data_IF_097364369020
#
_entry.id   IF_097364369020
#
_cell.length_a   1.000
_cell.length_b   1.000
_cell.length_c   1.000
_cell.angle_alpha   90.00
_cell.angle_beta   90.00
_cell.angle_gamma   90.00
#
_symmetry.space_group_name_H-M   'P 1'
#
loop_
_entity.id
_entity.type
_entity.pdbx_description
1 polymer ?
#
# COMPACT_ATOMS: atom_id res chain seq x y z
N UNK A 1 37.99 -18.73 14.14
CA UNK A 1 36.56 -18.88 13.64
C UNK A 1 35.81 -17.70 13.28
N UNK A 2 35.87 -16.80 13.84
CA UNK A 2 34.80 -15.90 13.77
C UNK A 2 34.83 -15.25 11.89
N UNK A 3 35.89 -15.53 11.51
CA UNK A 3 36.00 -14.45 10.44
C UNK A 3 34.88 -15.50 8.89
N UNK A 4 34.95 -16.14 8.96
CA UNK A 4 34.05 -17.22 7.90
C UNK A 4 32.71 -16.78 7.88
N UNK A 5 32.04 -16.12 9.08
CA UNK A 5 31.21 -16.03 9.50
C UNK A 5 30.81 -14.29 8.92
N UNK A 6 31.59 -13.30 8.94
CA UNK A 6 31.69 -12.46 8.29
C UNK A 6 31.90 -12.60 7.10
N UNK A 7 32.43 -13.66 6.42
CA UNK A 7 32.46 -13.55 5.01
C UNK A 7 31.10 -13.95 4.47
N UNK A 8 30.65 -14.72 4.97
CA UNK A 8 29.45 -15.22 4.49
C UNK A 8 27.69 -14.35 4.43
N UNK A 9 27.98 -13.68 5.84
CA UNK A 9 27.41 -12.22 5.98
C UNK A 9 27.48 -11.36 4.74
N UNK A 10 28.64 -11.14 4.51
CA UNK A 10 29.24 -10.25 3.26
C UNK A 10 28.57 -10.35 2.37
N UNK A 11 28.90 -12.00 1.88
CA UNK A 11 28.11 -12.74 0.73
C UNK A 11 26.78 -12.36 0.25
N UNK A 12 26.16 -12.70 1.42
CA UNK A 12 24.71 -12.60 1.48
C UNK A 12 24.18 -11.05 1.62
N UNK A 13 24.81 -10.19 2.15
CA UNK A 13 24.62 -9.18 2.06
C UNK A 13 24.51 -8.30 0.31
N UNK A 14 25.98 -8.71 -0.42
CA UNK A 14 25.91 -8.37 -1.67
C UNK A 14 24.80 -8.96 -2.77
N UNK A 15 24.12 -10.44 -2.29
CA UNK A 15 23.25 -10.77 -2.88
C UNK A 15 22.30 -10.13 -3.02
N UNK A 16 21.81 -9.82 -1.42
CA UNK A 16 20.66 -8.98 -1.66
C UNK A 16 20.46 -7.56 -2.21
N UNK A 17 21.97 -7.22 -2.00
CA UNK A 17 21.97 -5.65 -2.85
C UNK A 17 21.65 -5.87 -4.48
N UNK A 18 21.80 -7.17 -5.05
CA UNK A 18 21.03 -7.49 -6.67
C UNK A 18 19.85 -7.00 -7.09
N UNK A 19 18.67 -7.20 -5.58
CA UNK A 19 17.66 -7.27 -6.19
C UNK A 19 16.60 -6.28 -6.79
N UNK A 20 17.23 -4.81 -6.29
CA UNK A 20 16.44 -3.46 -7.62
C UNK A 20 17.62 -3.17 -8.06
N UNK A 21 19.27 -3.91 -8.04
CA UNK A 21 20.25 -2.91 -8.89
C UNK A 21 19.63 -2.60 -10.60
N UNK A 22 20.37 -1.64 -10.93
CA UNK A 22 19.94 -0.37 -11.95
C UNK A 22 21.44 -1.06 -12.57
N UNK A 23 21.76 -1.20 -13.83
CA UNK A 23 23.17 -1.07 -14.28
C UNK A 23 23.77 0.32 -13.90
N UNK A 24 24.82 0.72 -14.40
CA UNK A 24 25.34 1.84 -13.51
C UNK A 24 25.14 2.78 -12.37
N UNK A 25 24.37 2.51 -11.70
CA UNK A 25 23.79 3.37 -10.68
C UNK A 25 24.16 2.39 -9.18
N UNK A 26 24.94 3.18 -8.33
CA UNK A 26 24.88 3.18 -6.50
C UNK A 26 24.47 3.82 -5.77
N UNK A 27 23.17 3.76 -5.37
CA UNK A 27 22.92 4.82 -3.98
C UNK A 27 23.75 5.15 -3.18
N UNK A 28 24.36 4.07 -2.68
CA UNK A 28 25.50 4.27 -1.56
C UNK A 28 26.20 5.48 -1.11
N UNK A 29 26.45 6.33 -1.89
CA UNK A 29 26.82 7.60 -2.19
C UNK A 29 26.12 8.86 -1.73
N UNK A 30 24.91 8.74 -2.07
CA UNK A 30 23.87 9.31 -1.47
C UNK A 30 23.24 9.50 -0.20
N UNK A 31 23.80 8.56 0.50
CA UNK A 31 22.94 8.44 2.02
C UNK A 31 23.67 9.25 2.94
N UNK A 32 22.83 9.62 3.29
CA UNK A 32 22.37 10.90 4.68
C UNK A 32 22.84 10.25 5.88
N UNK A 33 23.51 10.62 7.02
CA UNK A 33 23.01 10.41 7.94
C UNK A 33 21.93 11.47 8.53
N UNK A 34 21.30 10.35 9.60
CA UNK A 34 20.00 10.84 10.78
C UNK A 34 20.20 10.08 11.53
N UNK A 35 20.24 11.03 12.77
CA UNK A 35 20.03 10.38 14.63
C UNK A 35 18.39 10.65 14.50
N UNK A 36 18.29 9.45 14.88
CA UNK A 36 16.67 8.50 15.26
C UNK A 36 16.64 9.43 16.23
N UNK A 37 15.43 10.31 16.44
CA UNK A 37 15.18 10.90 17.26
C UNK A 37 15.08 10.56 18.82
N UNK A 38 13.98 8.61 18.65
CA UNK A 38 13.56 7.82 19.74
C UNK A 38 14.89 6.96 20.15
N UNK A 39 16.10 6.91 19.03
CA UNK A 39 16.68 6.12 19.67
C UNK A 39 18.46 7.05 20.29
N UNK A 40 18.75 7.82 19.52
CA UNK A 40 19.47 8.77 19.19
C UNK A 40 20.95 8.36 18.37
N UNK A 41 20.64 7.19 17.67
CA UNK A 41 21.44 6.35 17.06
C UNK A 41 21.60 7.45 15.79
N UNK A 42 23.20 7.36 14.78
CA UNK A 42 23.40 7.93 13.87
C UNK A 42 23.11 6.84 12.74
N UNK A 43 22.41 6.84 11.86
CA UNK A 43 21.87 5.98 11.34
C UNK A 43 21.96 6.40 9.47
N UNK A 44 22.60 5.72 8.63
CA UNK A 44 22.46 6.17 7.26
C UNK A 44 21.16 5.86 6.59
N UNK A 45 20.33 6.93 5.99
CA UNK A 45 19.32 7.05 4.95
C UNK A 45 19.31 7.61 4.00
N UNK A 46 18.66 6.71 3.16
CA UNK A 46 18.71 7.32 1.05
C UNK A 46 18.14 8.66 1.19
N UNK A 47 18.03 9.60 0.98
CA UNK A 47 17.10 10.62 0.35
C UNK A 47 16.02 10.19 -0.24
N UNK A 48 14.73 10.71 0.05
CA UNK A 48 13.35 10.10 -0.78
C UNK A 48 13.00 10.30 -2.40
N UNK A 49 13.70 11.18 -2.55
CA UNK A 49 14.35 11.95 -4.23
C UNK A 49 15.30 10.42 -4.94
N UNK A 50 16.61 10.21 -4.03
CA UNK A 50 17.51 9.31 -4.73
C UNK A 50 16.35 8.12 -4.54
N UNK A 51 15.66 7.69 -3.85
CA UNK A 51 14.72 6.41 -3.81
C UNK A 51 13.65 6.63 -4.71
N UNK A 52 13.49 7.32 -4.98
CA UNK A 52 12.20 7.88 -6.50
C UNK A 52 13.20 8.05 -7.77
N UNK A 53 14.43 8.15 -7.77
CA UNK A 53 15.03 8.04 -9.15
C UNK A 53 15.23 6.72 -9.08
N UNK A 54 15.85 5.96 -8.21
CA UNK A 54 16.09 4.54 -8.40
C UNK A 54 15.08 3.71 -8.72
N UNK A 55 13.97 3.99 -8.17
CA UNK A 55 12.91 3.58 -7.92
C UNK A 55 12.32 3.76 -10.02
N UNK A 56 12.65 4.88 -10.24
CA UNK A 56 12.07 4.98 -11.95
C UNK A 56 13.09 4.53 -12.79
N UNK A 57 14.13 4.58 -12.30
CA UNK A 57 15.51 3.75 -12.93
C UNK A 57 14.87 2.25 -13.19
N UNK A 58 13.99 1.34 -12.34
CA UNK A 58 14.27 0.04 -12.18
C UNK A 58 12.52 -0.47 -12.88
N UNK A 59 11.73 0.70 -12.78
CA UNK A 59 10.42 0.89 -13.38
C UNK A 59 10.40 1.97 -14.24
N UNK A 60 10.76 1.95 -14.87
CA UNK A 60 10.25 3.44 -16.10
C UNK A 60 8.65 4.28 -16.09
N UNK A 61 7.81 2.63 -16.61
CA UNK A 61 6.46 3.15 -16.22
C UNK A 61 6.08 3.14 -14.74
N UNK A 62 6.49 3.22 -13.68
CA UNK A 62 6.67 2.87 -12.29
C UNK A 62 5.43 4.23 -11.63
N UNK A 63 4.31 4.16 -10.83
CA UNK A 63 3.81 4.63 -10.64
C UNK A 63 3.79 4.96 -8.97
N UNK A 64 3.36 6.18 -8.59
CA UNK A 64 3.06 6.16 -6.51
C UNK A 64 2.24 6.93 -6.46
N UNK A 65 1.43 6.47 -5.67
CA UNK A 65 0.11 7.19 -5.78
C UNK A 65 0.41 7.08 -4.16
N UNK A 66 -0.03 8.86 -3.87
CA UNK A 66 0.11 9.13 -2.58
C UNK A 66 -1.91 9.57 -2.18
N UNK A 67 -2.26 9.12 -1.22
CA UNK A 67 -3.52 10.18 -0.36
C UNK A 67 -3.28 10.28 1.29
N UNK A 68 -3.61 11.59 0.83
CA UNK A 68 -3.88 12.02 2.56
C UNK A 68 -4.85 12.73 2.69
N UNK A 69 -5.20 12.06 4.55
CA UNK A 69 -6.44 12.52 4.91
C UNK A 69 -6.00 13.46 6.17
N UNK A 70 -7.01 14.29 6.91
CA UNK A 70 -6.37 15.37 7.56
C UNK A 70 -7.01 14.83 8.87
N UNK A 71 -6.30 14.83 9.63
CA UNK A 71 -6.85 14.16 11.03
C UNK A 71 -7.03 15.28 12.15
N UNK A 72 -7.39 15.32 13.47
CA UNK A 72 -7.28 16.23 14.59
C UNK A 72 -5.90 17.53 14.40
N UNK A 73 -5.29 16.36 14.94
CA UNK A 73 -3.79 17.52 14.63
C UNK A 73 -2.86 16.57 14.49
N UNK A 74 -3.03 16.07 13.16
CA UNK A 74 -1.92 15.40 12.28
C UNK A 74 -2.36 15.41 10.89
N UNK A 75 -1.52 14.83 10.04
CA UNK A 75 -2.00 14.63 8.75
C UNK A 75 -1.59 12.99 8.20
N UNK A 76 -2.13 12.07 7.71
CA UNK A 76 -2.16 10.52 7.58
C UNK A 76 -2.21 10.77 6.13
N UNK A 77 -0.37 10.60 5.70
CA UNK A 77 -0.63 9.99 4.30
C UNK A 77 -0.45 8.52 4.06
N UNK A 78 -0.97 8.13 3.45
CA UNK A 78 -0.37 6.75 2.84
C UNK A 78 -0.19 6.63 1.67
N UNK A 79 0.93 5.96 0.92
CA UNK A 79 1.84 6.04 -0.04
C UNK A 79 1.97 4.70 -0.88
N UNK A 80 1.30 4.56 -2.13
CA UNK A 80 1.21 2.91 -2.89
C UNK A 80 2.25 2.95 -4.20
N UNK A 81 2.96 2.01 -4.48
CA UNK A 81 4.13 2.33 -5.35
C UNK A 81 3.83 0.81 -6.20
N UNK A 82 4.00 1.42 -7.09
CA UNK A 82 3.13 0.43 -8.32
C UNK A 82 4.47 0.04 -9.04
N UNK A 83 4.27 -0.99 -9.92
CA UNK A 83 5.30 -1.14 -10.53
C UNK A 83 5.22 -0.92 -12.43
N UNK A 84 4.02 -0.43 -12.34
CA UNK A 84 3.40 0.34 -13.76
C UNK A 84 2.60 0.86 -13.33
N UNK A 85 2.06 1.77 -14.33
CA UNK A 85 0.89 3.15 -13.66
C UNK A 85 -0.38 2.24 -14.60
N UNK A 86 -0.18 1.19 -15.06
CA UNK A 86 -1.16 0.45 -15.93
C UNK A 86 -1.79 -0.75 -14.52
N UNK A 87 -1.59 -0.94 -13.77
CA UNK A 87 -1.63 -1.68 -12.71
C UNK A 87 -2.89 -1.56 -12.14
N UNK A 88 -3.60 -2.23 -11.70
CA UNK A 88 -4.95 -2.16 -11.14
C UNK A 88 -4.06 -2.08 -9.66
N UNK A 89 -5.27 -1.25 -8.59
CA UNK A 89 -5.69 -0.36 -7.37
C UNK A 89 -4.81 -1.25 -6.79
N UNK A 90 -5.10 -2.82 -6.24
CA UNK A 90 -4.39 -3.57 -5.16
C UNK A 90 -2.83 -4.18 -5.79
N UNK A 91 -2.33 -4.15 -7.06
CA UNK A 91 -0.79 -4.43 -7.75
C UNK A 91 0.02 -3.59 -7.36
N UNK A 92 0.44 -3.07 -5.93
CA UNK A 92 1.40 -2.63 -4.98
C UNK A 92 2.49 -3.24 -4.87
N UNK A 93 3.64 -2.86 -4.98
CA UNK A 93 4.89 -3.34 -4.57
C UNK A 93 5.00 -3.36 -3.13
N UNK A 94 4.26 -1.89 -2.84
CA UNK A 94 4.47 -1.42 -1.01
C UNK A 94 3.15 -0.53 -1.01
N UNK A 95 2.81 -0.89 0.39
CA UNK A 95 1.93 0.12 1.00
C UNK A 95 2.43 0.82 1.94
N UNK A 96 2.45 2.28 2.56
CA UNK A 96 2.79 2.46 3.84
C UNK A 96 2.35 3.70 4.29
N UNK A 97 1.81 4.00 5.43
CA UNK A 97 0.96 5.16 5.73
C UNK A 97 2.35 6.19 6.94
N UNK A 98 1.72 6.99 6.65
CA UNK A 98 2.48 8.30 8.07
C UNK A 98 2.09 8.97 7.96
N UNK A 99 1.76 9.46 9.77
CA UNK A 99 1.85 10.47 10.16
C UNK A 99 2.85 11.74 11.08
N UNK A 100 2.19 12.91 10.58
CA UNK A 100 2.87 13.90 11.05
C UNK A 100 1.83 15.27 11.54
N UNK A 101 2.20 15.64 12.83
CA UNK A 101 1.55 17.11 13.35
C UNK A 101 2.65 18.11 13.08
N UNK A 102 1.88 19.10 13.81
CA UNK A 102 2.97 20.40 13.71
C UNK A 102 4.18 20.25 14.75
N UNK A 103 5.18 20.47 14.23
CA UNK A 103 6.88 20.49 14.75
C UNK A 103 6.82 21.88 15.06
N UNK A 104 7.01 22.44 16.78
CA UNK A 104 7.66 23.75 16.87
C UNK A 104 8.97 24.38 16.64
N UNK A 105 9.36 22.78 16.43
CA UNK A 105 11.23 22.74 16.23
C UNK A 105 11.40 23.14 14.55
N UNK A 106 10.35 22.88 13.52
CA UNK A 106 10.21 23.42 12.07
C UNK A 106 8.77 23.94 11.89
N UNK A 107 8.61 24.90 12.15
CA UNK A 107 7.25 26.05 11.65
C UNK A 107 7.17 26.34 10.44
N UNK A 108 8.25 26.31 9.84
CA UNK A 108 8.35 26.21 8.01
C UNK A 108 7.67 25.09 7.50
N UNK A 109 8.15 23.94 7.94
CA UNK A 109 7.63 22.62 7.19
C UNK A 109 6.30 22.69 7.63
N UNK A 110 5.12 22.50 6.36
CA UNK A 110 3.94 21.97 6.48
C UNK A 110 3.83 20.17 7.18
N UNK A 111 3.03 20.15 7.78
CA UNK A 111 3.02 18.88 8.44
C UNK A 111 1.87 17.91 7.25
N UNK A 112 1.71 18.21 6.32
CA UNK A 112 0.69 17.30 5.41
C UNK A 112 2.20 17.37 4.33
N UNK A 113 2.79 18.11 3.89
CA UNK A 113 4.09 17.41 2.80
C UNK A 113 5.37 16.78 3.70
N UNK A 114 5.18 16.93 5.37
CA UNK A 114 6.03 15.98 5.47
C UNK A 114 5.68 14.59 5.77
N UNK A 115 4.31 14.74 6.27
CA UNK A 115 3.32 13.25 6.05
C UNK A 115 3.35 12.36 4.77
N UNK A 116 3.51 13.25 3.77
CA UNK A 116 3.48 12.60 2.24
C UNK A 116 4.90 12.11 1.73
N UNK A 117 5.73 13.04 2.34
CA UNK A 117 7.52 13.23 2.02
C UNK A 117 7.56 11.79 2.96
N UNK A 118 7.65 11.70 4.20
CA UNK A 118 7.68 10.23 5.19
C UNK A 118 6.79 9.01 4.39
N UNK A 119 5.72 9.24 4.28
CA UNK A 119 4.63 8.12 3.58
C UNK A 119 5.63 7.41 2.03
N UNK A 120 5.70 8.27 1.34
CA UNK A 120 6.70 8.05 0.14
C UNK A 120 8.15 7.43 0.23
N UNK A 121 8.66 7.61 1.42
CA UNK A 121 9.88 7.47 1.45
C UNK A 121 10.17 5.89 2.33
N UNK A 122 8.74 5.64 3.19
CA UNK A 122 8.53 4.36 3.55
C UNK A 122 7.98 3.22 2.61
N UNK A 123 7.67 3.61 1.71
CA UNK A 123 6.49 2.33 0.36
C UNK A 123 7.92 2.21 -0.53
N UNK A 124 8.77 3.23 -0.99
CA UNK A 124 9.80 2.91 -1.34
C UNK A 124 10.94 2.51 -0.85
N UNK A 125 11.14 2.13 0.72
CA UNK A 125 11.84 1.64 1.63
C UNK A 125 11.51 0.17 1.15
N UNK A 126 10.46 0.09 1.44
CA UNK A 126 9.59 -1.42 1.90
C UNK A 126 9.25 -2.05 0.31
N UNK A 127 9.25 -1.20 -0.51
CA UNK A 127 9.75 -1.98 -2.06
C UNK A 127 10.80 -2.11 -2.73
N UNK A 128 11.65 -1.76 -1.96
CA UNK A 128 13.25 -2.56 -2.00
C UNK A 128 14.17 -1.38 -2.60
N UNK A 129 13.83 -0.35 -2.49
CA UNK A 129 14.50 1.13 -3.30
C UNK A 129 14.86 1.95 -1.81
N UNK A 130 15.85 0.81 -0.95
CA UNK A 130 16.08 1.65 0.20
C UNK A 130 17.72 1.47 0.53
N UNK A 131 18.25 1.63 1.71
CA UNK A 131 19.55 0.74 2.21
C UNK A 131 18.94 0.18 3.23
N UNK A 132 18.95 -1.25 2.12
CA UNK A 132 17.78 -1.80 2.69
C UNK A 132 17.77 -3.19 3.57
N UNK A 133 19.24 -3.17 4.52
CA UNK A 133 19.67 -4.25 5.35
C UNK A 133 20.72 -3.50 6.20
N UNK A 134 20.75 -2.34 5.93
CA UNK A 134 21.25 -1.87 7.79
C UNK A 134 20.26 -2.59 9.10
N UNK A 135 19.00 -2.73 8.31
CA UNK A 135 17.62 -2.94 9.46
C UNK A 135 17.54 -4.22 10.14
N UNK A 136 18.89 -5.17 10.05
CA UNK A 136 18.51 -6.03 11.02
C UNK A 136 18.55 -6.15 12.49
N UNK A 137 18.05 -5.05 12.80
CA UNK A 137 17.89 -5.07 14.08
C UNK A 137 16.81 -4.19 14.75
N UNK A 138 15.56 -3.78 13.56
CA UNK A 138 14.17 -3.60 14.12
C UNK A 138 13.44 -4.67 14.57
N UNK A 139 13.71 -4.66 16.03
CA UNK A 139 12.78 -4.93 16.85
C UNK A 139 11.73 -3.88 16.84
N UNK A 140 10.37 -4.64 16.27
CA UNK A 140 9.64 -4.11 15.93
C UNK A 140 8.78 -3.13 17.16
N UNK A 141 8.83 -2.08 16.64
CA UNK A 141 8.24 -0.88 17.30
C UNK A 141 6.52 -1.89 17.93
N UNK A 142 7.16 -1.88 19.28
CA UNK A 142 5.67 -2.05 19.79
C UNK A 142 4.95 -1.01 19.89
N UNK A 143 4.37 -0.71 19.08
CA UNK A 143 2.85 0.01 19.04
C UNK A 143 1.85 -0.36 18.15
N UNK A 144 1.54 -1.69 18.50
CA UNK A 144 0.32 -2.62 18.10
C UNK A 144 -0.41 -2.45 19.69
N UNK A 145 -1.26 -1.49 19.42
CA UNK A 145 -2.98 -1.15 19.90
C UNK A 145 -2.87 -2.56 21.08
N UNK A 146 -2.76 -1.15 22.60
CA UNK A 146 -3.85 -1.77 23.57
C UNK A 146 -5.24 -1.57 23.23
N UNK A 147 -6.01 -2.16 22.57
CA UNK A 147 -7.78 -2.29 23.09
C UNK A 147 -7.79 -3.65 22.37
N UNK A 148 -7.77 -4.55 23.26
CA UNK A 148 -8.93 -5.71 23.68
C UNK A 148 -7.88 -7.51 23.59
N UNK A 149 -7.64 -7.45 25.10
CA UNK A 149 -7.67 -8.73 25.39
C UNK A 149 -7.67 -8.53 26.79
N UNK A 150 -8.66 -9.07 27.68
CA UNK A 150 -8.56 -9.46 29.13
C UNK A 150 -7.60 -10.72 29.33
N UNK A 151 -7.45 -10.58 30.65
CA UNK A 151 -6.26 -11.50 31.32
C UNK A 151 -6.50 -12.90 31.46
N UNK A 152 -5.74 -13.55 31.37
CA UNK A 152 -5.25 -14.93 32.08
C UNK A 152 -3.71 -15.50 31.80
N UNK A 153 -2.77 -15.29 32.54
CA UNK A 153 -1.97 -16.16 33.24
C UNK A 153 -0.84 -17.45 32.62
N UNK A 154 0.03 -17.20 32.16
CA UNK A 154 1.17 -17.73 33.29
C UNK A 154 1.62 -19.67 31.50
N UNK A 155 2.92 -19.01 31.38
CA UNK A 155 4.00 -19.66 31.59
C UNK A 155 4.55 -20.94 30.49
N UNK A 156 5.23 -21.26 30.43
CA UNK A 156 7.07 -22.38 29.91
C UNK A 156 6.77 -22.10 28.40
N UNK A 157 8.37 -21.94 27.95
CA UNK A 157 8.98 -22.09 27.22
C UNK A 157 9.15 -23.75 26.94
N UNK A 158 9.47 -23.72 25.73
CA UNK A 158 10.67 -24.57 24.87
C UNK A 158 10.86 -24.42 23.54
N UNK A 159 12.13 -24.60 22.75
CA UNK A 159 13.04 -24.34 21.70
C UNK A 159 12.56 -25.79 21.24
N UNK A 160 12.03 -25.66 19.88
CA UNK A 160 12.78 -26.73 19.29
C UNK A 160 12.76 -26.32 17.27
N UNK A 161 13.66 -26.02 16.34
CA UNK A 161 13.94 -26.90 15.49
C UNK A 161 13.05 -27.19 13.88
N UNK A 162 13.34 -26.27 13.04
CA UNK A 162 13.44 -26.47 11.74
C UNK A 162 13.41 -27.99 11.54
N UNK A 163 12.95 -28.51 10.33
CA UNK A 163 13.73 -29.37 9.10
C UNK A 163 13.46 -28.83 7.87
N UNK A 164 14.30 -28.63 7.53
CA UNK A 164 14.73 -28.87 5.48
C UNK A 164 14.80 -29.62 4.79
N UNK A 165 14.01 -30.47 4.12
CA UNK A 165 14.21 -31.01 3.28
C UNK A 165 13.58 -31.83 1.64
N UNK A 166 13.73 -31.70 0.57
CA UNK A 166 14.33 -31.95 -0.37
C UNK A 166 13.43 -32.66 -1.01
N UNK A 167 13.84 -32.19 -2.50
CA UNK A 167 13.38 -32.72 -4.19
C UNK A 167 13.46 -34.62 -4.57
N UNK A 168 12.59 -34.86 -5.34
CA UNK A 168 12.03 -34.65 -6.40
C UNK A 168 10.74 -35.68 -6.64
N UNK A 169 9.82 -35.42 -7.96
CA UNK A 169 10.57 -36.44 -9.10
C UNK A 169 8.89 -35.67 -10.00
N UNK A 170 9.07 -35.21 -11.25
CA UNK A 170 8.95 -35.33 -12.75
C UNK A 170 7.19 -36.13 -12.78
N UNK A 171 6.86 -35.04 -13.52
CA UNK A 171 5.91 -35.51 -15.04
C UNK A 171 5.58 -34.58 -15.69
N UNK A 172 5.61 -34.71 -16.99
CA UNK A 172 5.48 -34.00 -18.44
C UNK A 172 4.12 -34.12 -18.51
N UNK A 173 3.84 -32.32 -19.29
CA UNK A 173 3.09 -32.65 -20.57
C UNK A 173 2.81 -30.89 -20.69
N UNK A 174 3.46 -30.58 -21.89
CA UNK A 174 2.86 -29.12 -22.16
C UNK A 174 1.81 -29.19 -23.14
N UNK A 175 1.63 -28.00 -24.13
CA UNK A 175 0.47 -27.00 -24.10
C UNK A 175 -0.83 -26.76 -25.27
N UNK A 176 -2.02 -26.71 -24.71
CA UNK A 176 -2.42 -25.78 -26.18
C UNK A 176 -2.89 -24.32 -25.40
N UNK A 177 -2.63 -23.16 -26.39
CA UNK A 177 -3.39 -22.48 -27.21
C UNK A 177 -3.44 -22.87 -28.46
N UNK A 178 -4.64 -22.23 -29.01
CA UNK A 178 -5.25 -21.04 -28.94
C UNK A 178 -6.50 -20.84 -29.58
N UNK A 179 -7.72 -19.66 -28.98
CA UNK A 179 -9.03 -19.20 -29.37
C UNK A 179 -8.81 -17.44 -29.41
N UNK A 180 -8.59 -16.58 -30.04
CA UNK A 180 -9.35 -15.17 -30.53
C UNK A 180 -10.57 -15.33 -30.09
N UNK A 181 -10.69 -14.03 -29.56
CA UNK A 181 -11.91 -13.41 -29.60
C UNK A 181 -11.87 -11.98 -28.91
N UNK A 182 -12.95 -11.23 -29.17
CA UNK A 182 -12.80 -9.87 -29.19
C UNK A 182 -13.21 -9.36 -27.62
N UNK A 183 -12.63 -8.18 -27.78
CA UNK A 183 -13.06 -7.49 -26.05
C UNK A 183 -14.80 -7.26 -26.24
N UNK A 184 -15.66 -8.04 -25.27
CA UNK A 184 -16.86 -8.11 -25.14
C UNK A 184 -17.27 -7.07 -23.95
N UNK A 185 -17.29 -5.91 -24.44
CA UNK A 185 -17.58 -4.57 -23.47
C UNK A 185 -18.56 -5.05 -22.24
N UNK A 186 -18.01 -4.94 -21.10
CA UNK A 186 -18.70 -4.55 -19.67
C UNK A 186 -20.86 -4.66 -20.16
N UNK A 187 -21.55 -5.11 -20.54
CA UNK A 187 -23.19 -4.98 -20.53
C UNK A 187 -23.46 -3.67 -19.84
N UNK A 188 -24.51 -2.73 -19.94
CA UNK A 188 -24.43 -2.43 -19.42
C UNK A 188 -25.08 -2.41 -17.42
N UNK A 189 -26.02 -3.71 -17.80
CA UNK A 189 -26.39 -4.46 -17.21
C UNK A 189 -25.96 -4.98 -15.93
N UNK A 190 -24.18 -5.58 -16.09
CA UNK A 190 -22.94 -5.83 -15.45
C UNK A 190 -22.47 -4.86 -14.60
N UNK A 191 -22.63 -3.48 -15.05
CA UNK A 191 -22.09 -2.15 -14.87
C UNK A 191 -23.39 -1.68 -13.75
N UNK A 192 -24.27 -1.83 -13.69
CA UNK A 192 -25.55 -1.90 -12.78
C UNK A 192 -25.57 -2.55 -11.85
N UNK A 193 -25.22 -3.97 -12.13
CA UNK A 193 -25.19 -4.93 -10.50
C UNK A 193 -24.37 -4.31 -9.50
N UNK A 194 -22.96 -3.80 -10.60
CA UNK A 194 -21.87 -3.51 -9.56
C UNK A 194 -22.13 -2.45 -8.68
N UNK A 195 -22.92 -1.38 -9.27
CA UNK A 195 -23.26 -0.01 -8.67
C UNK A 195 -24.16 -0.23 -7.87
N UNK A 196 -25.14 -1.17 -8.10
CA UNK A 196 -26.10 -1.79 -6.80
C UNK A 196 -25.29 -2.71 -5.71
N UNK A 197 -24.19 -2.91 -6.21
CA UNK A 197 -23.63 -3.68 -4.84
C UNK A 197 -22.62 -3.00 -4.53
N UNK A 198 -22.43 -1.71 -4.73
CA UNK A 198 -21.78 -0.72 -4.23
C UNK A 198 -21.99 -0.61 -2.72
N UNK A 199 -21.00 -0.38 -1.66
CA UNK A 199 -21.81 0.15 -0.45
C UNK A 199 -22.08 1.40 -0.23
N UNK A 200 -23.42 1.89 0.65
CA UNK A 200 -23.38 3.03 0.98
C UNK A 200 -22.49 3.68 1.97
N UNK A 201 -21.59 5.43 1.49
CA UNK A 201 -20.88 5.68 2.03
C UNK A 201 -21.92 6.86 3.57
N UNK A 202 -23.02 6.97 3.46
CA UNK A 202 -23.75 7.78 4.89
C UNK A 202 -23.98 6.92 5.93
N UNK A 203 -23.43 7.19 6.57
CA UNK A 203 -23.28 6.51 8.07
C UNK A 203 -24.33 6.10 8.65
N UNK A 204 -25.82 6.72 8.82
CA UNK A 204 -27.22 5.99 8.49
C UNK A 204 -27.04 4.47 8.17
N UNK A 205 -26.50 4.51 6.76
CA UNK A 205 -26.55 3.27 6.34
C UNK A 205 -25.50 1.75 6.49
N UNK A 206 -24.68 2.72 6.95
CA UNK A 206 -23.19 1.59 7.42
C UNK A 206 -23.65 0.03 7.19
N UNK A 207 -22.74 -0.01 6.15
CA UNK A 207 -22.65 -1.84 5.88
C UNK A 207 -23.62 -2.12 5.03
N UNK A 208 -24.68 -1.65 4.49
CA UNK A 208 -26.11 -1.43 3.34
C UNK A 208 -25.49 -0.94 1.71
N UNK A 209 -25.94 -1.74 0.65
CA UNK A 209 -25.39 -1.25 -0.81
C UNK A 209 -26.60 -0.35 -0.65
N UNK A 210 -25.57 0.30 -2.00
CA UNK A 210 -26.71 1.34 -2.54
C UNK A 210 -27.68 0.88 -3.28
N UNK A 211 -27.81 -0.55 -3.51
CA UNK A 211 -29.46 -0.86 -3.93
C UNK A 211 -30.40 -1.18 -2.99
N UNK A 212 -29.81 -1.89 -1.34
CA UNK A 212 -30.54 -1.55 -0.70
C UNK A 212 -31.48 -0.47 -0.19
N UNK A 213 -30.45 0.75 -0.19
CA UNK A 213 -30.39 2.07 0.50
C UNK A 213 -31.46 2.61 -0.30
N UNK A 214 -31.59 2.33 -2.14
CA UNK A 214 -32.09 3.02 -3.08
C UNK A 214 -33.76 2.47 -2.71
N UNK A 215 -33.99 1.25 -1.99
CA UNK A 215 -35.23 0.32 -1.68
C UNK A 215 -35.85 1.39 -0.46
N UNK A 216 -35.05 1.66 0.24
CA UNK A 216 -35.24 2.57 1.50
C UNK A 216 -35.07 3.76 1.93
N UNK A 217 -34.63 4.65 1.07
CA UNK A 217 -34.52 6.15 1.06
C UNK A 217 -33.83 6.44 -0.09
N UNK A 218 -34.57 6.59 -1.27
CA UNK A 218 -34.45 7.22 -2.82
C UNK A 218 -33.55 8.51 -3.16
N UNK A 219 -33.69 9.01 -1.96
CA UNK A 219 -33.35 10.77 -1.96
C UNK A 219 -31.95 10.51 -1.29
N UNK A 220 -31.56 9.43 -0.35
CA UNK A 220 -30.17 9.08 0.39
C UNK A 220 -29.40 9.17 -1.43
N UNK A 221 -29.72 8.32 -2.63
CA UNK A 221 -28.73 7.87 -3.42
C UNK A 221 -28.81 9.25 -4.19
N UNK A 222 -29.85 9.70 -4.24
CA UNK A 222 -29.98 10.96 -4.88
C UNK A 222 -28.88 12.05 -4.65
N UNK A 223 -28.89 12.19 -3.22
CA UNK A 223 -27.78 12.91 -2.71
C UNK A 223 -26.16 12.58 -2.81
N UNK A 224 -26.10 11.17 -2.48
CA UNK A 224 -24.76 10.57 -2.98
C UNK A 224 -24.53 10.69 -4.92
N UNK A 225 -25.27 10.71 -5.90
CA UNK A 225 -25.21 11.35 -7.14
C UNK A 225 -25.14 12.69 -7.10
N UNK A 226 -25.58 13.38 -6.36
CA UNK A 226 -25.11 14.89 -6.79
C UNK A 226 -24.42 16.21 -6.00
N UNK A 227 -24.37 15.38 -4.61
CA UNK A 227 -23.84 16.24 -3.29
C UNK A 227 -22.96 15.53 -2.41
N UNK A 228 -22.47 14.20 -2.72
CA UNK A 228 -21.37 13.45 -2.34
C UNK A 228 -20.54 13.94 -2.76
N UNK A 229 -19.52 14.29 -1.67
CA UNK A 229 -17.86 14.88 -1.85
C UNK A 229 -16.69 13.87 -1.91
N UNK A 230 -17.21 12.84 -1.70
CA UNK A 230 -16.16 11.63 -1.33
C UNK A 230 -15.59 10.48 -2.51
N UNK A 231 -15.92 9.66 -2.64
CA UNK A 231 -15.21 8.74 -3.40
C UNK A 231 -15.89 9.02 -4.81
N UNK A 232 -15.59 9.44 -5.99
CA UNK A 232 -15.79 10.02 -7.28
C UNK A 232 -16.44 8.45 -8.19
N UNK A 233 -16.05 7.02 -7.67
CA UNK A 233 -16.90 5.60 -7.76
C UNK A 233 -18.17 5.79 -7.52
N UNK A 234 -18.44 5.95 -6.22
CA UNK A 234 -19.58 5.79 -5.18
C UNK A 234 -20.91 6.85 -5.97
N UNK A 235 -20.01 8.18 -6.09
CA UNK A 235 -21.14 9.11 -6.78
C UNK A 235 -21.50 8.68 -8.31
N UNK A 236 -20.61 8.11 -9.32
CA UNK A 236 -20.71 7.54 -10.70
C UNK A 236 -21.75 6.22 -10.33
N UNK A 237 -21.83 5.56 -9.42
CA UNK A 237 -22.58 4.57 -9.14
C UNK A 237 -23.98 4.59 -8.91
N UNK A 238 -23.95 5.79 -7.97
CA UNK A 238 -25.17 6.18 -7.60
C UNK A 238 -26.07 6.89 -8.70
N UNK A 239 -25.19 7.61 -9.57
CA UNK A 239 -25.90 8.41 -10.73
C UNK A 239 -26.18 7.15 -11.65
N UNK A 240 -25.06 6.24 -11.97
CA UNK A 240 -25.99 5.28 -12.81
C UNK A 240 -27.52 4.39 -12.16
N UNK A 241 -27.51 4.14 -11.03
CA UNK A 241 -28.59 3.88 -10.38
C UNK A 241 -30.01 4.52 -10.56
N UNK A 242 -29.33 6.02 -10.20
CA UNK A 242 -30.59 7.02 -10.22
C UNK A 242 -30.92 6.63 -11.92
N UNK A 243 -29.99 6.53 -12.84
CA UNK A 243 -30.60 6.93 -14.48
C UNK A 243 -30.88 5.62 -14.61
N UNK A 244 -30.88 4.47 -14.13
CA UNK A 244 -31.68 2.99 -14.33
C UNK A 244 -32.98 3.36 -13.99
N UNK A 245 -33.08 3.42 -12.31
CA UNK A 245 -34.39 3.74 -12.41
C UNK A 245 -35.35 4.86 -12.60
N UNK A 246 -34.68 5.84 -13.14
CA UNK A 246 -35.38 6.70 -13.94
C UNK A 246 -36.06 6.09 -15.59
N UNK A 247 -35.41 5.08 -16.06
CA UNK A 247 -35.52 4.57 -17.84
C UNK A 247 -36.39 3.50 -17.09
N UNK A 248 -36.60 2.77 -15.83
CA UNK A 248 -37.30 2.04 -15.73
C UNK A 248 -38.76 2.49 -15.20
N UNK A 249 -38.85 3.93 -14.69
CA UNK A 249 -40.11 4.17 -14.47
C UNK A 249 -40.61 5.44 -15.97
N UNK A 250 -40.01 4.60 -16.88
CA UNK A 250 -40.50 5.76 -18.19
C UNK A 250 -41.08 4.92 -19.40
N UNK A 251 -40.99 2.98 -18.89
CA UNK A 251 -41.25 2.33 -19.83
C UNK A 251 -42.33 1.40 -19.40
#
# INVERSE_FOLDING_TARGET
>A
MRQNNSNDKNAMLAKIATINQVEGFDPTPFAVEYTDLNTGESRKRLPVMIQMAWFRMKYPEGRIAVQVSPGRDCFVATARVYPSYKDGPDCYLAEATASRGMDPAKPSVSPREWAQTAAVGIALRNAGFGLQFNMAGEEYAEQAVDEFLPASEQESGEKVNTPANGAETVSSASPPEPKTAAPEELTPEKRLEQAMNTFCPIQKYKGKTLGEVLSMDPNAINWIATKFKGDPEIAAAARLICEDSLSQASA
#
